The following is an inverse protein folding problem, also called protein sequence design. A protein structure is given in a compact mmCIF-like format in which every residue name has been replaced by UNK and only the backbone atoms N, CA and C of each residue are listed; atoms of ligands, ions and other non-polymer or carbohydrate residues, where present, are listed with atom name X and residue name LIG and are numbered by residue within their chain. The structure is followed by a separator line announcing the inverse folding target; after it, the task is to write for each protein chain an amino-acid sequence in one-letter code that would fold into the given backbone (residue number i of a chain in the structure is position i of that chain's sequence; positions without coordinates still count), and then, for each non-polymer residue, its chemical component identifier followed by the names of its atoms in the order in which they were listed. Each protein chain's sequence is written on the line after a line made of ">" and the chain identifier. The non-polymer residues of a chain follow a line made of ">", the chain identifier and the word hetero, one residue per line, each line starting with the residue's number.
data_IF_103673760550
#
_entry.id   IF_103673760550
#
_cell.length_a   1.000
_cell.length_b   1.000
_cell.length_c   1.000
_cell.angle_alpha   90.00
_cell.angle_beta   90.00
_cell.angle_gamma   90.00
#
_symmetry.space_group_name_H-M   'P 1'
#
loop_
_entity.id
_entity.type
_entity.pdbx_description
1 polymer ?
#
# COMPACT_ATOMS: atom_id res chain seq x y z
N UNK A 1 -4.37 26.67 -40.49
CA UNK A 1 -5.60 27.22 -39.37
C UNK A 1 -4.03 26.89 -38.73
N UNK A 2 -4.35 28.02 -37.29
CA UNK A 2 -3.62 28.32 -36.64
C UNK A 2 -3.83 27.50 -35.34
N UNK A 3 -3.71 26.59 -34.24
CA UNK A 3 -4.00 26.43 -32.89
C UNK A 3 -2.71 26.12 -32.11
N UNK A 4 -3.56 26.06 -30.60
CA UNK A 4 -2.97 25.93 -29.59
C UNK A 4 -2.29 23.97 -29.15
N UNK A 5 -1.26 23.66 -28.77
CA UNK A 5 -0.68 22.31 -28.38
C UNK A 5 -1.22 21.70 -27.36
N UNK A 6 -2.17 20.82 -26.75
CA UNK A 6 -2.80 20.64 -25.89
C UNK A 6 -1.22 19.81 -24.95
N UNK A 7 -0.16 20.05 -24.80
CA UNK A 7 0.78 19.67 -24.67
C UNK A 7 1.56 20.59 -23.94
N UNK A 8 2.04 21.40 -25.20
CA UNK A 8 3.46 22.25 -24.75
C UNK A 8 2.86 23.78 -24.91
N UNK A 9 1.62 24.16 -25.41
CA UNK A 9 0.94 25.37 -25.60
C UNK A 9 1.20 25.95 -26.27
N UNK A 10 2.42 25.28 -27.47
CA UNK A 10 3.08 26.15 -28.56
C UNK A 10 1.68 26.55 -29.42
N UNK A 11 1.90 27.78 -30.46
CA UNK A 11 0.96 27.78 -31.75
C UNK A 11 1.59 26.42 -32.49
N UNK A 12 0.46 26.49 -33.44
CA UNK A 12 1.34 25.29 -34.50
C UNK A 12 0.04 25.40 -35.96
N UNK A 13 0.73 24.93 -36.65
CA UNK A 13 -0.21 25.22 -38.11
C UNK A 13 -0.82 23.70 -38.18
N UNK A 14 -2.66 23.51 -37.96
CA UNK A 14 -3.24 22.33 -38.17
C UNK A 14 -3.59 22.06 -39.27
N UNK A 15 -2.90 20.98 -40.08
CA UNK A 15 -3.67 20.53 -41.23
C UNK A 15 -4.36 20.20 -40.84
N UNK A 16 -5.48 19.54 -39.67
CA UNK A 16 -6.83 18.68 -39.91
C UNK A 16 -7.52 19.85 -38.23
N UNK A 17 -8.82 19.86 -38.89
CA UNK A 17 -9.85 20.84 -37.54
C UNK A 17 -9.48 19.44 -36.26
N UNK A 18 -9.48 18.20 -36.47
CA UNK A 18 -9.31 18.02 -34.96
C UNK A 18 -7.64 17.84 -34.21
N UNK A 19 -6.36 18.49 -35.08
CA UNK A 19 -5.75 18.33 -34.58
C UNK A 19 -5.32 19.05 -33.29
N UNK A 20 -5.00 18.15 -32.18
CA UNK A 20 -4.90 18.65 -30.93
C UNK A 20 -3.32 18.78 -30.36
N UNK A 21 -2.47 18.50 -31.30
CA UNK A 21 -0.48 18.40 -30.88
C UNK A 21 -0.19 18.98 -32.02
N UNK A 22 0.95 20.15 -31.58
CA UNK A 22 2.02 20.26 -32.89
C UNK A 22 2.79 18.97 -33.36
N UNK A 23 2.83 18.04 -32.83
CA UNK A 23 4.23 17.28 -33.93
C UNK A 23 3.94 15.42 -33.08
N UNK A 24 4.15 14.38 -34.01
CA UNK A 24 4.44 13.32 -33.06
C UNK A 24 5.04 13.18 -31.62
N UNK A 25 5.96 13.95 -31.32
CA UNK A 25 6.26 13.59 -30.07
C UNK A 25 5.43 14.29 -28.79
N UNK A 26 4.97 15.06 -28.66
CA UNK A 26 3.80 15.74 -28.09
C UNK A 26 2.37 14.83 -28.37
N UNK A 27 1.96 14.40 -29.25
CA UNK A 27 1.32 12.90 -29.39
C UNK A 27 2.02 11.71 -28.72
N UNK A 28 2.64 11.39 -28.76
CA UNK A 28 3.41 10.50 -27.91
C UNK A 28 3.46 10.44 -26.35
N UNK A 29 3.78 11.59 -25.91
CA UNK A 29 3.80 12.45 -24.90
C UNK A 29 2.64 11.75 -23.63
N UNK A 30 1.54 12.86 -25.11
CA UNK A 30 0.16 12.59 -24.51
C UNK A 30 -0.61 11.34 -23.83
N UNK A 31 -0.06 10.75 -25.15
CA UNK A 31 -0.33 9.20 -24.55
C UNK A 31 0.12 8.29 -23.66
N UNK A 32 1.30 8.50 -23.41
CA UNK A 32 1.88 8.20 -22.15
C UNK A 32 1.53 8.86 -21.10
N UNK A 33 1.06 10.14 -20.96
CA UNK A 33 0.40 10.57 -19.63
C UNK A 33 -1.37 10.29 -19.68
N UNK A 34 -2.03 9.93 -20.86
CA UNK A 34 -3.51 9.51 -20.85
C UNK A 34 -3.54 8.00 -20.41
N UNK A 35 -1.99 7.27 -20.52
CA UNK A 35 -2.30 5.45 -20.39
C UNK A 35 -2.07 5.22 -18.46
N UNK A 36 -2.14 6.50 -17.91
CA UNK A 36 -1.83 6.64 -16.26
C UNK A 36 -3.00 6.92 -15.85
N UNK A 37 -4.17 7.76 -17.02
CA UNK A 37 -5.79 8.07 -16.16
C UNK A 37 -6.40 7.29 -16.53
N UNK A 38 -6.81 6.06 -16.37
CA UNK A 38 -8.24 5.95 -16.38
C UNK A 38 -8.82 6.62 -14.97
N UNK A 39 -9.34 7.59 -15.53
CA UNK A 39 -10.18 8.64 -14.61
C UNK A 39 -10.52 8.25 -13.03
N UNK A 40 -9.97 8.89 -12.46
CA UNK A 40 -10.66 8.85 -11.34
C UNK A 40 -11.83 9.89 -11.40
N UNK A 41 -13.30 9.35 -11.58
CA UNK A 41 -14.38 8.90 -11.12
C UNK A 41 -14.23 8.33 -10.08
N UNK A 42 -14.66 9.48 -8.45
CA UNK A 42 -14.15 8.80 -7.56
C UNK A 42 -15.76 7.79 -7.29
N UNK A 43 -15.06 6.60 -6.80
CA UNK A 43 -16.00 5.96 -6.33
C UNK A 43 -16.71 6.72 -5.09
N UNK A 44 -18.29 6.61 -5.11
CA UNK A 44 -18.95 7.19 -3.88
C UNK A 44 -18.25 6.77 -2.89
N UNK A 45 -17.78 6.78 -1.79
CA UNK A 45 -17.61 6.34 -0.45
C UNK A 45 -18.33 5.22 -0.35
N UNK A 46 -17.44 4.35 -0.84
CA UNK A 46 -17.81 2.67 -0.25
C UNK A 46 -17.71 3.09 1.46
N UNK A 47 -18.76 2.89 2.63
CA UNK A 47 -18.73 2.82 3.81
C UNK A 47 -17.30 1.30 3.74
N UNK A 48 -16.50 2.40 4.85
CA UNK A 48 -15.70 1.21 5.42
C UNK A 48 -15.96 0.31 5.98
N UNK A 49 -16.03 -0.86 5.28
CA UNK A 49 -16.02 -2.50 6.05
C UNK A 49 -15.98 -2.59 7.18
N UNK A 50 -16.55 -2.04 8.50
CA UNK A 50 -16.06 -2.20 9.40
C UNK A 50 -15.52 -3.81 9.95
N UNK A 51 -14.29 -4.03 9.78
CA UNK A 51 -13.82 -4.81 9.71
C UNK A 51 -12.31 -5.61 9.07
N UNK A 52 -12.11 -4.69 8.05
CA UNK A 52 -10.92 -4.54 7.02
C UNK A 52 -10.14 -3.94 7.84
N UNK A 53 -9.32 -4.39 9.46
CA UNK A 53 -8.07 -3.59 10.19
C UNK A 53 -7.14 -3.31 8.71
N UNK A 54 -6.55 -1.95 9.15
CA UNK A 54 -5.82 -1.16 8.40
C UNK A 54 -4.31 -1.63 8.68
N UNK A 55 -3.59 -1.62 7.34
CA UNK A 55 -2.13 -2.65 7.53
C UNK A 55 -1.25 -2.35 8.53
N UNK A 56 -1.82 -0.80 9.10
CA UNK A 56 -0.73 -0.67 10.14
C UNK A 56 -1.62 -1.30 11.35
N UNK A 57 -2.45 -0.95 11.58
CA UNK A 57 -3.60 -1.81 12.69
C UNK A 57 -3.14 -3.35 13.02
N UNK A 58 -2.79 -4.12 11.56
CA UNK A 58 -2.76 -5.30 11.73
C UNK A 58 -1.01 -5.38 12.21
N UNK A 59 -0.14 -4.52 11.26
CA UNK A 59 1.08 -4.42 12.15
C UNK A 59 1.86 -4.40 13.63
N UNK A 60 0.33 -3.66 14.05
CA UNK A 60 0.57 -2.91 15.10
C UNK A 60 0.19 -3.98 16.36
N UNK A 61 -1.09 -4.78 16.18
CA UNK A 61 -1.24 -5.68 16.66
C UNK A 61 -0.45 -7.01 16.78
N UNK A 62 -0.06 -7.55 15.89
CA UNK A 62 1.48 -8.17 15.93
C UNK A 62 2.70 -8.30 16.54
N UNK A 63 3.08 -7.29 16.31
CA UNK A 63 3.95 -6.78 17.50
C UNK A 63 3.80 -6.18 18.48
N UNK A 64 2.56 -6.12 19.15
CA UNK A 64 2.19 -5.56 20.43
C UNK A 64 2.36 -7.32 21.81
N UNK A 65 1.66 -8.35 20.24
CA UNK A 65 1.00 -9.86 20.71
C UNK A 65 2.65 -10.19 20.89
N UNK A 66 3.81 -9.86 20.38
CA UNK A 66 4.80 -10.34 20.63
C UNK A 66 5.73 -9.65 21.73
N UNK A 67 5.23 -8.12 22.17
CA UNK A 67 6.26 -7.39 22.94
C UNK A 67 6.92 -7.00 22.14
N UNK A 68 6.89 -6.53 21.19
CA UNK A 68 8.10 -5.95 20.36
C UNK A 68 7.74 -4.35 19.89
N UNK A 69 6.58 -3.89 19.96
CA UNK A 69 5.94 -2.41 19.29
C UNK A 69 7.09 -1.46 20.02
N UNK A 70 7.51 -1.19 20.95
CA UNK A 70 8.94 -0.60 21.40
C UNK A 70 10.21 -0.68 20.76
N UNK A 71 10.22 -2.07 20.37
CA UNK A 71 11.76 -2.30 19.69
C UNK A 71 12.48 -1.62 18.49
N UNK A 72 13.34 -1.39 17.95
CA UNK A 72 13.69 -0.62 16.98
C UNK A 72 13.22 -1.36 15.77
N UNK A 73 13.14 -2.75 15.62
CA UNK A 73 12.97 -3.65 14.60
C UNK A 73 10.89 -3.30 14.34
N UNK A 74 10.25 -3.38 15.79
CA UNK A 74 8.69 -3.22 15.55
C UNK A 74 8.53 -1.41 14.79
N UNK A 75 9.18 -0.44 15.78
CA UNK A 75 8.93 0.78 14.93
C UNK A 75 9.45 1.14 13.35
N UNK A 76 10.41 0.43 13.00
CA UNK A 76 10.73 0.60 11.67
C UNK A 76 9.39 -0.28 10.88
N UNK A 77 9.21 -1.88 11.39
CA UNK A 77 8.07 -2.50 10.33
C UNK A 77 6.78 -1.43 10.48
N UNK A 78 6.44 -0.59 11.07
CA UNK A 78 5.29 0.51 11.51
C UNK A 78 5.58 0.94 10.39
N UNK A 79 6.39 2.15 10.51
CA UNK A 79 7.04 2.83 9.92
C UNK A 79 6.76 2.51 8.21
N UNK A 80 7.04 1.24 7.64
CA UNK A 80 7.22 0.88 6.42
C UNK A 80 6.05 0.66 6.21
N UNK A 81 4.55 0.10 7.24
CA UNK A 81 3.29 -0.36 6.89
C UNK A 81 2.58 1.41 6.41
N UNK A 82 2.76 2.34 6.95
CA UNK A 82 2.24 3.85 7.30
C UNK A 82 2.72 4.42 5.85
N UNK A 83 4.23 4.00 5.43
CA UNK A 83 4.41 4.26 3.63
C UNK A 83 4.10 3.79 2.74
N UNK A 84 3.30 2.14 3.43
CA UNK A 84 2.93 1.43 2.32
C UNK A 84 1.16 1.94 1.77
N UNK A 85 0.61 2.51 2.96
CA UNK A 85 -0.79 2.74 2.77
C UNK A 85 -0.76 4.02 2.39
N UNK A 86 0.14 4.97 1.82
CA UNK A 86 0.32 6.11 1.41
C UNK A 86 0.75 6.34 -0.06
N UNK A 87 1.22 5.61 -0.43
CA UNK A 87 1.83 4.75 -1.78
C UNK A 87 0.87 4.21 -3.10
N UNK A 88 0.74 4.93 -3.92
CA UNK A 88 0.15 4.61 -5.32
C UNK A 88 0.26 4.00 -6.10
N UNK A 89 1.86 4.15 -6.49
CA UNK A 89 2.50 3.58 -7.37
C UNK A 89 3.09 1.99 -6.82
N UNK A 90 2.20 1.42 -7.77
CA UNK A 90 2.95 -0.29 -7.82
C UNK A 90 4.35 -0.85 -7.82
N UNK A 91 4.93 -0.18 -8.34
CA UNK A 91 6.38 -0.95 -8.38
C UNK A 91 7.36 -0.16 -7.04
N UNK A 92 6.93 0.73 -6.44
CA UNK A 92 7.35 1.02 -4.78
C UNK A 92 7.24 -0.10 -3.89
N UNK A 93 5.56 -0.21 -4.12
CA UNK A 93 4.78 -1.19 -3.34
C UNK A 93 5.16 -2.86 -2.86
N UNK A 94 5.99 -3.17 -3.63
CA UNK A 94 6.36 -4.71 -4.21
C UNK A 94 7.69 -4.38 -3.33
N UNK A 95 8.54 -3.57 -3.51
CA UNK A 95 9.82 -3.40 -2.74
C UNK A 95 9.59 -3.19 -0.89
N UNK A 96 8.37 -2.34 -0.95
CA UNK A 96 8.33 -2.34 0.72
C UNK A 96 7.61 -3.18 0.96
N UNK A 97 6.70 -4.20 0.53
CA UNK A 97 6.00 -5.28 1.21
C UNK A 97 7.48 -6.54 1.37
N UNK A 98 7.86 -6.46 0.43
CA UNK A 98 9.10 -7.48 0.62
C UNK A 98 10.10 -7.36 1.78
N UNK A 99 10.71 -5.52 2.32
CA UNK A 99 11.20 -5.20 3.11
C UNK A 99 10.20 -5.57 4.55
N UNK A 100 8.99 -5.16 4.31
CA UNK A 100 7.66 -5.38 5.77
C UNK A 100 8.24 -7.08 6.23
N UNK A 101 8.29 -7.66 5.06
CA UNK A 101 8.64 -9.46 5.31
C UNK A 101 9.79 -9.20 6.28
N UNK A 102 10.61 -8.52 5.57
CA UNK A 102 12.17 -9.63 6.10
C UNK A 102 12.21 -8.58 7.96
N UNK A 103 11.22 -7.35 7.97
CA UNK A 103 11.47 -6.84 9.46
C UNK A 103 10.52 -7.35 10.61
N UNK A 104 9.37 -7.94 10.24
CA UNK A 104 8.91 -8.61 10.78
C UNK A 104 9.31 -9.90 11.55
N UNK A 105 9.41 -11.15 10.30
CA UNK A 105 10.53 -12.34 10.20
C UNK A 105 11.35 -11.92 11.29
N UNK A 106 12.27 -11.05 11.54
CA UNK A 106 13.66 -10.52 12.33
C UNK A 106 12.97 -10.01 13.74
N UNK A 107 12.07 -9.17 13.78
CA UNK A 107 11.54 -9.09 15.25
C UNK A 107 10.36 -10.11 15.97
N UNK A 108 9.87 -10.73 14.89
CA UNK A 108 9.29 -12.31 15.59
C UNK A 108 10.33 -13.25 15.85
N UNK A 109 11.24 -13.52 15.58
CA UNK A 109 12.55 -14.55 15.66
C UNK A 109 12.91 -14.95 16.92
N UNK A 110 12.50 -13.70 18.06
CA UNK A 110 12.94 -14.24 19.37
C UNK A 110 11.65 -13.87 20.22
N UNK A 111 10.42 -13.53 19.70
CA UNK A 111 9.37 -13.42 20.45
C UNK A 111 9.22 -14.73 21.02
N UNK A 112 8.91 -14.67 22.68
CA UNK A 112 8.46 -15.64 23.23
C UNK A 112 6.89 -15.54 22.89
N UNK A 113 6.07 -16.97 22.40
CA UNK A 113 4.66 -16.94 22.15
C UNK A 113 4.18 -16.79 23.57
N UNK A 114 3.57 -15.33 23.22
CA UNK A 114 2.56 -15.30 24.65
C UNK A 114 1.16 -16.09 24.29
N UNK A 115 0.88 -17.12 25.76
CA UNK A 115 0.23 -18.37 25.64
C UNK A 115 -0.88 -18.26 24.10
N UNK A 116 -0.86 -18.66 23.48
CA UNK A 116 -1.93 -19.02 22.38
C UNK A 116 -3.29 -19.01 23.01
N UNK A 117 -4.36 -18.73 22.44
CA UNK A 117 -6.14 -19.53 22.75
C UNK A 117 -5.66 -20.99 23.28
N UNK A 118 -5.28 -21.52 22.29
CA UNK A 118 -5.23 -23.00 22.58
C UNK A 118 -3.99 -23.33 23.53
N UNK A 119 -3.04 -22.96 24.23
CA UNK A 119 -2.62 -23.16 25.19
C UNK A 119 -3.13 -23.28 26.60
N UNK A 120 -3.67 -21.93 26.76
CA UNK A 120 -4.86 -21.73 27.34
C UNK A 120 -5.98 -22.95 27.33
N UNK A 121 -6.49 -23.29 26.76
CA UNK A 121 -7.22 -24.25 26.01
C UNK A 121 -6.56 -25.87 26.91
N UNK A 122 -5.61 -26.07 26.38
CA UNK A 122 -4.65 -27.21 27.01
C UNK A 122 -4.77 -27.11 28.84
N UNK A 123 -4.70 -25.98 28.79
CA UNK A 123 -4.09 -25.98 30.45
C UNK A 123 -5.55 -26.56 31.34
N UNK A 124 -6.55 -26.08 30.68
CA UNK A 124 -8.38 -25.72 31.19
C UNK A 124 -8.50 -27.57 31.11
N UNK A 125 -7.89 -28.25 30.23
CA UNK A 125 -8.24 -29.50 29.75
C UNK A 125 -7.12 -30.37 30.85
N UNK A 126 -5.65 -30.18 30.99
CA UNK A 126 -5.11 -30.68 32.03
C UNK A 126 -5.74 -30.30 33.74
N UNK A 127 -6.01 -29.56 33.91
CA UNK A 127 -6.53 -29.42 35.61
C UNK A 127 -7.71 -29.94 35.44
N UNK A 128 -8.73 -30.45 34.31
CA UNK A 128 -9.67 -31.21 34.68
C UNK A 128 -10.03 -32.55 34.31
N UNK A 129 -8.30 -32.99 34.36
CA UNK A 129 -8.13 -34.10 33.94
C UNK A 129 -7.66 -34.64 35.50
N UNK A 130 -6.38 -33.44 35.98
CA UNK A 130 -5.98 -33.64 37.55
C UNK A 130 -6.24 -33.80 38.89
N UNK A 131 -7.89 -33.52 38.71
CA UNK A 131 -8.59 -33.65 39.70
C UNK A 131 -9.78 -34.80 39.68
#
# INVERSE_FOLDING_TARGET
>A
MQRQCAQCNRPFEAQRPQAKYCGATCRVRASRAGGSSSAAKAPPAVAAVEGAADLVSAVTAELTAAGRESSALGVQAIAIAERMARFDTSAGLAALSKELRAVMASALQNAAPVADAVDELKARRDRKRAG
#
